data_IF_158306104174
#
_entry.id   IF_158306104174
#
_cell.length_a   1.000
_cell.length_b   1.000
_cell.length_c   1.000
_cell.angle_alpha   90.00
_cell.angle_beta   90.00
_cell.angle_gamma   90.00
#
_symmetry.space_group_name_H-M   'P 1'
#
loop_
_entity.id
_entity.type
_entity.pdbx_description
1 polymer ?
#
# COMPACT_ATOMS: atom_id res chain seq x y z
N UNK A 1 -16.41 -6.15 4.92
CA UNK A 1 -17.15 -5.53 6.26
C UNK A 1 -18.02 -5.88 6.41
N UNK A 2 -19.06 -6.18 6.57
CA UNK A 2 -20.04 -7.47 6.70
C UNK A 2 -19.15 -8.42 7.71
N UNK A 3 -18.60 -9.51 7.60
CA UNK A 3 -17.44 -9.95 8.48
C UNK A 3 -17.36 -9.08 9.53
N UNK A 4 -16.43 -8.12 9.52
CA UNK A 4 -16.38 -7.43 10.65
C UNK A 4 -16.85 -6.75 11.31
N UNK A 5 -18.19 -6.41 10.91
CA UNK A 5 -19.52 -6.04 11.48
C UNK A 5 -19.56 -6.72 12.70
N UNK A 6 -19.65 -7.97 12.07
CA UNK A 6 -20.42 -9.29 12.92
C UNK A 6 -19.34 -9.53 13.83
N UNK A 7 -17.85 -9.80 13.64
CA UNK A 7 -17.47 -10.74 14.63
C UNK A 7 -17.19 -9.38 15.79
N UNK A 8 -17.33 -7.58 15.53
CA UNK A 8 -16.56 -6.64 17.02
C UNK A 8 -18.19 -6.51 17.59
N UNK A 9 -18.93 -6.85 16.70
CA UNK A 9 -20.33 -6.13 17.28
C UNK A 9 -20.78 -4.55 17.02
N UNK A 10 -19.60 -4.23 16.13
CA UNK A 10 -19.87 -3.06 16.03
C UNK A 10 -20.86 -2.25 15.03
N UNK A 11 -21.89 -2.44 14.43
CA UNK A 11 -22.84 -2.21 13.25
C UNK A 11 -21.71 -0.64 12.15
N UNK A 12 -21.58 0.85 13.54
CA UNK A 12 -21.49 1.45 13.05
C UNK A 12 -20.06 1.59 12.64
N UNK A 13 -19.16 0.49 12.21
CA UNK A 13 -17.64 0.32 11.73
C UNK A 13 -17.81 0.76 10.27
N UNK A 14 -16.93 1.71 10.05
CA UNK A 14 -16.84 2.23 8.86
C UNK A 14 -15.09 2.57 8.56
N UNK A 15 -14.89 1.90 7.39
CA UNK A 15 -12.97 2.16 6.94
C UNK A 15 -13.28 3.66 6.86
N UNK A 16 -11.44 4.33 6.78
CA UNK A 16 -11.64 5.87 7.48
C UNK A 16 -10.24 5.97 6.37
N UNK A 17 -10.11 4.72 5.45
CA UNK A 17 -9.02 5.15 4.51
C UNK A 17 -9.30 3.80 3.80
N UNK A 18 -8.66 3.76 2.49
CA UNK A 18 -8.69 2.43 1.52
C UNK A 18 -7.37 2.02 1.66
N UNK A 19 -7.49 0.29 0.96
CA UNK A 19 -6.13 -0.42 0.71
C UNK A 19 -6.65 -1.58 -0.57
N UNK A 20 -5.51 -1.79 -1.26
CA UNK A 20 -6.16 -2.72 -2.67
C UNK A 20 -6.17 -3.96 -2.00
N UNK A 21 -6.88 -4.46 -2.50
CA UNK A 21 -8.08 -5.85 -2.59
C UNK A 21 -6.69 -7.00 -1.93
N UNK A 22 -5.62 -6.51 -2.76
CA UNK A 22 -4.34 -8.13 -2.66
C UNK A 22 -3.64 -7.35 -1.45
N UNK A 23 -3.78 -6.26 -1.11
CA UNK A 23 -2.50 -5.84 0.26
C UNK A 23 -2.96 -6.87 1.33
N UNK A 24 -1.68 -6.69 1.88
CA UNK A 24 -2.42 -7.51 3.43
C UNK A 24 -2.28 -6.28 4.23
N UNK A 25 -1.90 -6.63 5.76
CA UNK A 25 -1.87 -5.81 7.24
C UNK A 25 -3.02 -4.80 7.17
N UNK A 26 -2.60 -3.23 7.70
CA UNK A 26 -3.00 -2.79 8.43
C UNK A 26 -4.28 -1.67 7.56
N UNK A 27 -5.42 -2.03 8.90
CA UNK A 27 -6.64 -1.22 7.94
C UNK A 27 -7.19 -0.29 9.04
N UNK A 28 -6.99 1.01 8.92
CA UNK A 28 -7.95 1.58 10.49
C UNK A 28 -9.22 1.70 9.98
N UNK A 29 -10.56 1.82 10.95
CA UNK A 29 -12.09 2.04 10.65
C UNK A 29 -12.51 2.65 12.20
N UNK A 30 -13.10 3.82 11.91
CA UNK A 30 -13.56 4.64 12.73
C UNK A 30 -14.80 3.94 13.37
N UNK A 31 -15.22 3.73 14.79
CA UNK A 31 -16.33 3.01 15.36
C UNK A 31 -17.20 4.21 15.63
N UNK A 32 -17.25 5.26 15.77
CA UNK A 32 -18.12 6.45 16.16
C UNK A 32 -18.43 7.14 14.73
N UNK A 33 -19.86 7.34 14.46
CA UNK A 33 -19.52 7.91 13.31
C UNK A 33 -19.56 9.50 13.02
N UNK A 34 -19.74 10.17 14.43
CA UNK A 34 -19.44 11.76 14.96
C UNK A 34 -17.91 11.75 14.66
N UNK A 35 -16.97 11.04 14.63
CA UNK A 35 -15.44 10.68 14.53
C UNK A 35 -14.93 10.93 13.67
N UNK A 36 -15.80 10.33 12.70
CA UNK A 36 -15.71 9.79 11.09
C UNK A 36 -14.75 10.75 10.31
N UNK A 37 -15.25 11.93 10.24
CA UNK A 37 -14.51 12.80 9.68
C UNK A 37 -13.46 13.58 9.61
N UNK A 38 -13.02 13.47 11.35
CA UNK A 38 -11.87 13.61 11.90
C UNK A 38 -10.76 13.04 10.91
N UNK A 39 -11.17 11.51 11.77
CA UNK A 39 -9.93 10.49 11.22
C UNK A 39 -9.80 10.51 9.53
N UNK A 40 -11.13 10.64 8.62
CA UNK A 40 -10.72 10.90 7.02
C UNK A 40 -9.64 11.74 7.14
N UNK A 41 -9.97 12.84 7.80
CA UNK A 41 -8.81 14.19 7.43
C UNK A 41 -7.30 14.01 7.97
N UNK A 42 -7.07 13.11 8.62
CA UNK A 42 -5.31 12.67 9.01
C UNK A 42 -5.09 12.22 7.25
N UNK A 43 -5.89 11.14 7.30
CA UNK A 43 -5.45 10.73 5.19
C UNK A 43 -5.57 11.96 4.58
N UNK A 44 -6.88 12.57 4.08
CA UNK A 44 -6.36 13.94 2.76
C UNK A 44 -5.49 14.69 3.43
N UNK A 45 -5.06 15.37 4.42
CA UNK A 45 -4.07 16.12 4.81
C UNK A 45 -2.88 15.34 5.14
N UNK A 46 -2.54 14.50 4.63
CA UNK A 46 -1.09 13.54 4.67
C UNK A 46 -0.71 13.51 6.13
N UNK A 47 -1.89 13.65 7.36
CA UNK A 47 -0.97 13.56 8.56
C UNK A 47 -0.76 11.90 9.28
N UNK A 48 -1.11 10.90 8.42
CA UNK A 48 -0.74 9.89 8.85
C UNK A 48 0.79 9.14 8.23
N UNK A 49 2.00 8.80 8.98
CA UNK A 49 2.54 8.25 8.43
C UNK A 49 2.15 6.99 7.91
N UNK A 50 2.75 5.97 6.67
CA UNK A 50 2.18 4.84 6.28
C UNK A 50 3.68 4.68 5.92
N UNK A 51 4.11 2.80 6.38
CA UNK A 51 5.13 2.08 5.64
C UNK A 51 4.53 0.58 5.30
N UNK A 52 4.90 0.61 4.39
CA UNK A 52 4.50 -1.08 3.56
C UNK A 52 5.92 -1.51 3.78
N UNK A 53 5.95 -3.01 3.43
CA UNK A 53 6.88 -3.64 2.81
C UNK A 53 6.49 -4.74 1.68
N UNK A 54 7.31 -4.83 0.55
CA UNK A 54 6.83 -5.52 -0.09
C UNK A 54 8.34 -6.75 -0.67
N UNK A 55 8.19 -7.78 -1.40
CA UNK A 55 9.37 -8.33 -1.42
C UNK A 55 9.29 -8.68 -3.58
N UNK A 56 9.84 -7.61 -3.91
CA UNK A 56 10.76 -7.82 -5.03
C UNK A 56 11.79 -8.27 -5.65
N UNK A 57 12.56 -8.34 -7.28
CA UNK A 57 13.50 -8.28 -7.29
C UNK A 57 14.35 -8.06 -6.66
N UNK A 58 15.37 -8.32 -6.47
CA UNK A 58 16.37 -7.30 -6.07
C UNK A 58 17.83 -7.03 -7.68
N UNK A 59 18.07 -6.18 -7.38
CA UNK A 59 19.03 -5.23 -8.94
C UNK A 59 19.75 -4.59 -8.15
N UNK A 60 21.10 -5.55 -8.57
CA UNK A 60 22.35 -4.99 -8.28
C UNK A 60 22.71 -3.38 -8.67
N UNK A 61 22.30 -3.41 -10.09
CA UNK A 61 22.73 -1.90 -10.47
C UNK A 61 21.50 -0.38 -9.71
N UNK A 62 20.59 -0.86 -9.24
CA UNK A 62 19.81 -0.29 -8.30
C UNK A 62 20.33 0.09 -7.27
N UNK A 63 21.36 -0.80 -6.43
CA UNK A 63 21.13 -0.76 -5.37
C UNK A 63 22.16 0.59 -4.29
N UNK A 64 23.14 0.78 -5.86
CA UNK A 64 23.53 2.61 -5.09
C UNK A 64 22.68 3.66 -5.18
N UNK A 65 21.38 3.73 -6.02
CA UNK A 65 20.19 4.59 -5.77
C UNK A 65 19.63 4.34 -4.32
N UNK A 66 19.71 3.34 -3.68
CA UNK A 66 18.54 3.60 -2.38
C UNK A 66 19.46 4.13 -1.23
N UNK A 67 18.55 5.20 -0.66
CA UNK A 67 16.97 5.22 -0.64
C UNK A 67 16.20 5.69 -1.79
N UNK A 68 15.24 5.47 -2.76
CA UNK A 68 15.45 5.99 -3.97
C UNK A 68 13.91 7.08 -3.47
N UNK A 69 13.84 8.41 -3.67
CA UNK A 69 12.93 9.25 -3.73
C UNK A 69 12.31 9.08 -5.28
N UNK A 70 11.17 8.42 -5.13
CA UNK A 70 10.43 7.97 -6.66
C UNK A 70 8.72 9.06 -6.53
N UNK A 71 8.72 9.64 -7.56
CA UNK A 71 8.22 10.51 -8.23
C UNK A 71 7.43 10.74 -9.51
N UNK A 72 5.96 10.27 -9.88
CA UNK A 72 5.46 10.20 -11.25
C UNK A 72 4.30 10.79 -11.07
N UNK A 73 3.18 11.34 -11.79
CA UNK A 73 2.16 11.41 -12.40
C UNK A 73 1.24 10.00 -12.37
N UNK A 74 0.54 9.40 -11.97
CA UNK A 74 -0.52 8.55 -11.94
C UNK A 74 -1.59 8.68 -12.38
N UNK A 75 -2.23 8.17 -13.56
CA UNK A 75 -3.60 7.96 -13.59
C UNK A 75 -3.99 6.80 -14.17
N UNK A 76 -5.61 6.81 -14.43
CA UNK A 76 -6.36 5.67 -14.50
C UNK A 76 -6.07 5.48 -15.76
N UNK A 77 -5.52 4.17 -16.18
CA UNK A 77 -5.33 3.66 -17.39
C UNK A 77 -6.93 3.29 -18.26
N UNK A 78 -6.37 3.35 -19.92
CA UNK A 78 -7.66 2.49 -20.69
C UNK A 78 -8.72 1.28 -20.01
N UNK A 79 -7.30 0.73 -19.45
CA UNK A 79 -7.76 -0.87 -18.63
C UNK A 79 -8.20 -0.54 -17.76
N UNK A 80 -9.76 -0.92 -17.35
CA UNK A 80 -10.34 -0.89 -16.19
C UNK A 80 -9.90 -1.25 -14.93
N UNK A 81 -8.83 -1.76 -14.41
CA UNK A 81 -8.71 -1.95 -13.29
C UNK A 81 -6.77 -1.46 -13.24
N UNK A 82 -6.62 -0.96 -13.94
CA UNK A 82 -4.91 -0.70 -14.31
C UNK A 82 -4.85 0.75 -13.87
N UNK A 83 -3.78 1.08 -13.34
CA UNK A 83 -3.26 2.44 -13.43
C UNK A 83 -2.20 2.25 -14.34
N UNK A 84 -1.59 3.71 -14.48
CA UNK A 84 -0.37 3.82 -15.24
C UNK A 84 0.51 5.16 -15.08
N UNK A 85 1.33 5.58 -15.32
CA UNK A 85 2.03 6.84 -15.39
C UNK A 85 1.90 7.50 -16.75
N UNK A 86 2.10 8.56 -16.29
CA UNK A 86 1.41 9.83 -17.58
C UNK A 86 2.60 10.52 -17.25
N UNK A 87 3.54 11.53 -18.25
CA UNK A 87 3.86 12.73 -18.40
C UNK A 87 2.88 14.15 -17.48
N UNK A 88 3.25 15.20 -17.05
CA UNK A 88 3.36 15.89 -16.23
C UNK A 88 3.90 15.90 -14.74
N UNK A 89 3.54 17.40 -14.04
CA UNK A 89 3.40 17.33 -13.11
C UNK A 89 3.63 16.06 -11.90
N UNK A 90 3.96 15.66 -11.01
CA UNK A 90 3.95 14.34 -9.93
C UNK A 90 2.99 14.56 -9.38
N UNK A 91 1.72 13.38 -9.07
CA UNK A 91 0.81 13.45 -8.31
C UNK A 91 1.01 12.40 -7.00
N UNK A 92 2.40 11.61 -6.99
CA UNK A 92 2.10 10.51 -6.33
C UNK A 92 3.59 10.03 -6.30
N UNK A 93 4.06 10.07 -4.24
CA UNK A 93 5.15 10.23 -4.00
C UNK A 93 5.41 9.15 -3.02
N UNK A 94 6.52 8.25 -3.09
CA UNK A 94 6.81 7.19 -2.60
C UNK A 94 8.46 7.15 -2.24
N UNK A 95 8.60 7.23 -0.78
CA UNK A 95 10.05 6.42 -0.67
C UNK A 95 10.70 5.17 -0.78
N UNK A 96 11.28 4.58 -1.33
CA UNK A 96 11.63 3.08 -1.29
C UNK A 96 12.97 3.35 -0.85
N UNK A 97 13.10 1.90 0.14
CA UNK A 97 14.37 1.29 0.12
C UNK A 97 14.65 0.11 0.34
N UNK A 98 15.95 -0.74 1.05
CA UNK A 98 16.19 -1.89 0.74
C UNK A 98 16.26 -2.52 2.50
N UNK A 99 15.51 -2.93 2.94
CA UNK A 99 15.25 -4.03 3.92
C UNK A 99 16.42 -4.68 4.12
N UNK A 100 16.48 -5.76 3.29
CA UNK A 100 16.98 -7.41 2.92
C UNK A 100 17.08 -7.57 2.41
N UNK A 101 18.53 -8.10 1.66
CA UNK A 101 18.78 -9.10 0.35
C UNK A 101 18.69 -10.40 0.88
N UNK A 102 18.12 -11.08 -0.28
CA UNK A 102 18.05 -12.98 -0.04
C UNK A 102 18.26 -13.39 -1.36
N UNK A 103 19.19 -14.06 -2.27
CA UNK A 103 19.52 -14.35 -3.22
C UNK A 103 18.95 -13.46 -4.44
N UNK A 104 18.34 -13.57 -5.42
CA UNK A 104 17.34 -12.64 -6.70
C UNK A 104 16.26 -12.14 -5.74
N UNK A 105 16.29 -11.60 -4.63
CA UNK A 105 14.54 -11.31 -3.79
C UNK A 105 15.20 -10.96 -3.27
N UNK A 106 14.74 -9.40 -2.76
CA UNK A 106 14.43 -8.39 -1.68
C UNK A 106 13.16 -7.81 -1.28
N UNK A 107 13.82 -7.70 -0.02
CA UNK A 107 12.35 -6.86 0.80
C UNK A 107 12.67 -5.69 0.86
N UNK A 108 11.70 -4.98 0.65
CA UNK A 108 11.70 -3.35 0.35
C UNK A 108 11.06 -2.68 1.26
N UNK A 109 11.17 -1.71 1.99
CA UNK A 109 10.36 -0.62 2.81
C UNK A 109 10.02 -0.02 2.15
N UNK A 110 8.59 0.79 1.94
CA UNK A 110 7.81 1.55 1.09
C UNK A 110 7.35 2.66 1.84
N UNK A 111 7.54 3.91 2.24
CA UNK A 111 6.88 4.72 2.68
C UNK A 111 6.34 5.94 2.08
N UNK A 112 4.66 5.88 1.90
CA UNK A 112 4.02 6.58 0.81
C UNK A 112 3.99 8.04 1.60
N UNK A 113 4.06 9.12 0.58
CA UNK A 113 3.53 10.55 1.00
C UNK A 113 2.27 11.11 0.42
N UNK A 114 2.19 10.02 -0.64
CA UNK A 114 0.39 10.25 -1.17
C UNK A 114 -0.03 8.85 -0.78
N UNK A 115 -1.00 8.52 -1.35
CA UNK A 115 -1.97 7.20 -1.68
C UNK A 115 -3.35 7.15 -2.79
N UNK A 116 -2.69 7.18 -3.99
CA UNK A 116 -2.87 7.23 -5.21
C UNK A 116 -3.42 5.47 -5.28
N UNK A 117 -4.38 5.17 -6.22
CA UNK A 117 -4.84 3.33 -5.89
C UNK A 117 -3.39 2.92 -6.96
N UNK A 118 -3.41 1.65 -6.77
CA UNK A 118 -1.93 0.98 -7.07
C UNK A 118 -0.91 1.75 -6.75
N UNK A 119 -0.67 2.78 -6.12
CA UNK A 119 0.74 3.52 -6.43
C UNK A 119 1.85 3.01 -6.41
N UNK A 120 2.08 1.82 -5.01
CA UNK A 120 3.26 1.13 -4.78
C UNK A 120 3.52 0.09 -5.75
N UNK A 121 2.38 -0.49 -6.70
CA UNK A 121 2.51 -1.52 -7.41
C UNK A 121 3.16 -0.66 -8.69
N UNK A 122 2.64 0.38 -9.19
CA UNK A 122 3.21 1.34 -10.42
C UNK A 122 4.22 1.02 -10.03
N UNK A 123 4.95 2.19 -9.15
CA UNK A 123 5.48 2.67 -8.92
C UNK A 123 7.10 1.37 -8.71
N UNK A 124 7.17 0.25 -7.96
CA UNK A 124 7.92 -0.65 -8.12
C UNK A 124 8.15 -1.16 -9.74
N UNK A 125 7.24 -1.52 -10.23
CA UNK A 125 7.05 -1.90 -12.18
C UNK A 125 7.99 -0.88 -12.75
N UNK A 126 7.40 0.22 -12.60
CA UNK A 126 8.26 1.26 -13.09
C UNK A 126 9.80 1.75 -13.10
N UNK A 127 10.25 0.70 -11.80
CA UNK A 127 11.84 0.73 -11.40
C UNK A 127 12.30 -0.56 -12.07
N UNK A 128 11.42 -1.40 -12.84
CA UNK A 128 11.43 -2.88 -13.31
C UNK A 128 12.20 -3.88 -11.83
N UNK A 129 11.30 -3.88 -11.18
CA UNK A 129 11.25 -4.54 -9.84
C UNK A 129 9.88 -4.76 -9.15
N UNK A 130 9.04 -5.56 -9.76
CA UNK A 130 7.66 -5.52 -9.92
C UNK A 130 7.29 -6.29 -8.62
N UNK A 131 6.21 -6.17 -7.87
CA UNK A 131 6.31 -7.00 -6.63
C UNK A 131 5.80 -8.26 -6.53
N UNK A 132 6.33 -9.29 -5.90
CA UNK A 132 6.20 -10.41 -6.21
C UNK A 132 5.06 -10.49 -6.01
N UNK A 133 4.05 -11.84 -6.91
CA UNK A 133 2.96 -12.13 -7.34
C UNK A 133 1.92 -11.08 -7.52
N UNK A 134 2.52 -10.30 -8.44
CA UNK A 134 1.07 -9.36 -8.91
C UNK A 134 1.11 -9.49 -10.03
N UNK A 135 -0.62 -9.37 -10.07
CA UNK A 135 -0.96 -10.42 -11.17
C UNK A 135 -1.63 -9.21 -12.19
N UNK A 136 -1.36 -8.04 -11.85
CA UNK A 136 -1.69 -6.68 -12.71
C UNK A 136 -0.80 -6.02 -13.33
N UNK A 137 0.91 -5.70 -12.59
CA UNK A 137 1.84 -5.26 -12.75
C UNK A 137 3.17 -6.10 -13.02
N UNK A 138 3.89 -6.16 -13.73
CA UNK A 138 4.28 -5.29 -15.27
C UNK A 138 3.04 -5.58 -16.64
N UNK A 139 2.39 -6.92 -16.21
CA UNK A 139 1.67 -7.54 -17.07
C UNK A 139 -0.15 -7.55 -16.06
N UNK A 140 -0.96 -6.98 -16.71
CA UNK A 140 -2.20 -7.92 -16.48
C UNK A 140 -2.70 -9.02 -16.63
N UNK A 141 -2.46 -10.03 -15.80
CA UNK A 141 -2.68 -11.40 -16.04
C UNK A 141 -4.28 -11.57 -16.53
N UNK A 142 -4.51 -12.54 -17.25
CA UNK A 142 -5.61 -12.82 -17.98
C UNK A 142 -7.11 -13.00 -16.91
N UNK A 143 -6.57 -14.29 -16.26
CA UNK A 143 -7.89 -14.29 -15.05
C UNK A 143 -8.10 -13.55 -13.76
N UNK A 144 -7.46 -12.52 -13.58
CA UNK A 144 -7.57 -11.83 -12.40
C UNK A 144 -8.84 -10.80 -12.34
N UNK A 145 -9.73 -11.05 -13.19
CA UNK A 145 -10.86 -10.69 -13.21
C UNK A 145 -12.00 -11.93 -12.70
N UNK A 146 -11.63 -12.68 -13.26
CA UNK A 146 -12.38 -14.32 -12.82
C UNK A 146 -12.18 -14.86 -11.72
N UNK A 147 -10.82 -15.13 -11.73
CA UNK A 147 -9.98 -15.90 -10.54
C UNK A 147 -10.19 -15.35 -9.37
N UNK A 148 -10.38 -15.94 -8.30
CA UNK A 148 -10.10 -15.72 -6.63
C UNK A 148 -9.43 -16.46 -5.96
N UNK A 149 -7.89 -17.22 -6.57
CA UNK A 149 -7.23 -17.86 -6.22
C UNK A 149 -6.01 -16.65 -5.32
N UNK A 150 -5.98 -17.33 -4.31
CA UNK A 150 -5.12 -16.56 -3.20
C UNK A 150 -4.09 -17.27 -2.68
N UNK A 151 -3.81 -18.45 -3.39
CA UNK A 151 -2.64 -19.44 -3.10
C UNK A 151 -1.12 -18.83 -3.12
N UNK A 152 -1.01 -17.92 -4.15
CA UNK A 152 -0.01 -17.45 -4.43
C UNK A 152 -0.02 -15.44 -3.92
N UNK A 153 -0.52 -15.39 -2.52
CA UNK A 153 -1.24 -13.65 -2.85
C UNK A 153 0.02 -12.72 -3.10
N UNK A 154 -0.34 -11.45 -3.37
CA UNK A 154 0.47 -10.14 -3.58
C UNK A 154 1.09 -9.80 -2.64
N UNK A 155 2.60 -9.71 -2.54
CA UNK A 155 3.86 -9.79 -1.52
C UNK A 155 3.64 -8.27 -1.34
N UNK A 156 2.88 -7.70 -0.90
CA UNK A 156 2.59 -6.20 -0.22
C UNK A 156 1.74 -6.26 0.96
N UNK A 157 2.71 -5.24 1.86
CA UNK A 157 1.88 -5.44 3.39
C UNK A 157 1.80 -4.63 3.50
N UNK A 158 1.02 -3.35 4.27
CA UNK A 158 0.52 -2.52 5.29
C UNK A 158 1.25 -2.72 6.83
N UNK A 159 2.72 -2.69 6.93
CA UNK A 159 3.24 -2.71 8.23
C UNK A 159 2.99 -1.56 8.84
N UNK A 160 3.75 -0.46 9.27
CA UNK A 160 2.85 0.14 9.81
C UNK A 160 2.11 1.47 9.70
N UNK A 161 1.72 1.87 10.51
CA UNK A 161 0.45 3.30 10.66
C UNK A 161 0.82 4.00 11.46
N UNK A 162 1.04 5.16 11.60
CA UNK A 162 1.10 6.74 12.70
C UNK A 162 0.55 7.31 12.46
N UNK A 163 -0.08 7.66 13.74
CA UNK A 163 -0.81 9.29 13.75
C UNK A 163 -1.00 9.61 15.04
N UNK A 164 -1.43 10.94 15.32
CA UNK A 164 -1.84 11.48 16.32
C UNK A 164 -3.40 11.91 16.28
N UNK A 165 -3.86 11.05 17.28
CA UNK A 165 -5.57 11.02 17.30
C UNK A 165 -6.11 12.21 17.57
N UNK A 166 -7.19 12.60 16.69
CA UNK A 166 -7.23 14.03 16.61
C UNK A 166 -8.54 14.05 17.37
N UNK A 167 -8.88 13.71 18.31
CA UNK A 167 -9.66 13.25 19.48
C UNK A 167 -9.19 13.83 20.72
N UNK A 168 -8.23 12.41 20.98
CA UNK A 168 -7.24 12.57 22.29
C UNK A 168 -5.93 13.31 22.29
N UNK A 169 -5.61 13.78 21.08
CA UNK A 169 -4.40 14.34 20.73
C UNK A 169 -2.77 13.27 21.42
N UNK A 170 -3.41 12.07 21.11
CA UNK A 170 -2.64 10.85 21.90
C UNK A 170 -1.49 10.41 20.58
N UNK A 171 -0.66 10.23 20.41
CA UNK A 171 0.27 9.70 19.71
C UNK A 171 0.41 8.01 19.28
N UNK A 172 -0.26 7.66 18.25
CA UNK A 172 -0.61 6.32 18.04
C UNK A 172 0.19 5.55 16.87
N UNK A 173 1.08 4.24 17.54
CA UNK A 173 1.86 3.56 16.23
C UNK A 173 1.71 2.14 16.10
N UNK A 174 0.99 1.35 15.21
CA UNK A 174 0.56 0.65 15.04
C UNK A 174 1.65 -0.32 13.99
N UNK A 175 1.78 -1.83 14.40
CA UNK A 175 2.28 -2.81 13.87
C UNK A 175 1.70 -3.94 13.35
N UNK A 176 1.82 -4.32 11.99
CA UNK A 176 1.03 -5.76 11.89
C UNK A 176 2.23 -6.46 11.94
N UNK A 177 1.20 -7.38 13.18
CA UNK A 177 1.75 -8.82 13.50
C UNK A 177 2.22 -9.73 11.76
N UNK A 178 1.60 -9.73 10.65
CA UNK A 178 2.01 -10.43 9.77
C UNK A 178 3.41 -10.10 9.26
N UNK A 179 4.15 -10.88 8.69
CA UNK A 179 5.63 -10.74 8.29
C UNK A 179 5.73 -11.14 6.66
N UNK A 180 6.21 -10.88 5.41
CA UNK A 180 6.61 -10.80 4.59
C UNK A 180 8.12 -11.89 4.62
N UNK A 181 8.12 -13.14 3.59
CA UNK A 181 9.37 -14.31 3.64
C UNK A 181 9.85 -14.11 2.68
N UNK A 182 11.48 -13.69 2.73
CA UNK A 182 12.15 -13.86 1.60
C UNK A 182 12.09 -15.26 1.14
#
# INVERSE_FOLDING_TARGET
MVRLKKSTGIETLSPIHRIDRETAGLVAFSKRPQDRNAYQALFRDKSVKKIYQAIAPFREDLQKRFPIHYQSRIEESSVFIKMHEVSGDPNSDTWIDIEEVRGQWARYSLKLGTGKKHQLRVHMSSLGIPIKNDQIYPVLQPHVITNKDFSEPLQLLAKELSFVDPISGLKHHFFSSQALHL
#
